data_IF_694955984506
#
_entry.id   IF_694955984506
#
_cell.length_a   1.000
_cell.length_b   1.000
_cell.length_c   1.000
_cell.angle_alpha   90.00
_cell.angle_beta   90.00
_cell.angle_gamma   90.00
#
_symmetry.space_group_name_H-M   'P 1'
#
loop_
_entity.id
_entity.type
_entity.pdbx_description
1 polymer ?
#
# COMPACT_ATOMS: atom_id res chain seq x y z
N UNK A 1 -9.81 -16.16 24.35
CA UNK A 1 -8.89 -16.71 23.43
C UNK A 1 -9.86 -15.15 22.27
N UNK A 2 -9.48 -14.16 21.73
CA UNK A 2 -10.01 -12.82 21.10
C UNK A 2 -9.60 -14.06 19.58
N UNK A 3 -11.17 -14.41 19.36
CA UNK A 3 -11.25 -14.75 17.57
C UNK A 3 -11.33 -13.80 17.25
N UNK A 4 -10.66 -13.14 16.75
CA UNK A 4 -10.70 -12.21 15.76
C UNK A 4 -11.39 -13.11 14.27
N UNK A 5 -12.81 -12.43 14.55
CA UNK A 5 -13.28 -13.63 12.79
C UNK A 5 -13.05 -13.00 11.89
N UNK A 6 -11.69 -13.67 11.07
CA UNK A 6 -11.20 -13.15 9.65
C UNK A 6 -12.22 -13.99 8.70
N UNK A 7 -13.71 -12.87 8.88
CA UNK A 7 -14.15 -13.59 8.10
C UNK A 7 -14.13 -13.65 6.42
N UNK A 8 -13.31 -12.73 5.86
CA UNK A 8 -12.75 -12.17 4.30
C UNK A 8 -11.33 -11.36 4.89
N UNK A 9 -10.49 -12.11 4.50
CA UNK A 9 -9.04 -10.91 4.12
C UNK A 9 -9.05 -10.75 2.84
N UNK A 10 -8.38 -9.75 2.48
CA UNK A 10 -8.18 -9.53 1.14
C UNK A 10 -7.16 -10.71 0.91
N UNK A 11 -7.47 -11.00 -0.71
CA UNK A 11 -6.12 -11.87 -1.10
C UNK A 11 -4.84 -10.63 -1.90
N UNK A 12 -4.22 -11.51 -1.75
CA UNK A 12 -3.08 -10.60 -2.65
C UNK A 12 -3.12 -10.54 -3.81
N UNK A 13 -3.74 -11.08 -4.68
CA UNK A 13 -4.09 -10.51 -5.84
C UNK A 13 -5.34 -9.34 -6.17
N UNK A 14 -6.06 -9.31 -5.14
CA UNK A 14 -6.92 -7.88 -4.75
C UNK A 14 -6.58 -6.96 -4.24
N UNK A 15 -5.61 -6.91 -3.63
CA UNK A 15 -4.48 -5.95 -3.03
C UNK A 15 -3.88 -5.36 -3.44
N UNK A 16 -2.73 -6.34 -4.55
CA UNK A 16 -2.11 -6.06 -5.49
C UNK A 16 -2.85 -5.12 -6.68
N UNK A 17 -3.93 -5.68 -7.11
CA UNK A 17 -4.83 -4.96 -8.26
C UNK A 17 -5.32 -3.36 -7.77
N UNK A 18 -5.43 -3.14 -6.36
CA UNK A 18 -6.27 -1.98 -5.90
C UNK A 18 -5.11 -1.08 -5.53
N UNK A 19 -3.80 -1.39 -4.99
CA UNK A 19 -2.47 -0.67 -4.41
C UNK A 19 -2.27 0.14 -6.16
N UNK A 20 -2.16 -1.03 -7.11
CA UNK A 20 -1.40 -0.10 -8.29
C UNK A 20 -2.44 0.32 -9.06
N UNK A 21 -4.17 0.25 -8.86
CA UNK A 21 -4.47 1.60 -9.09
C UNK A 21 -4.24 2.88 -8.27
N UNK A 22 -4.42 2.98 -7.10
CA UNK A 22 -4.52 4.05 -6.24
C UNK A 22 -2.72 4.50 -6.51
N UNK A 23 -1.62 3.85 -6.58
CA UNK A 23 -0.41 3.84 -7.06
C UNK A 23 -0.27 5.19 -8.51
N UNK A 24 -1.48 4.21 -9.41
CA UNK A 24 -1.38 5.07 -10.90
C UNK A 24 -1.80 6.35 -10.77
N UNK A 25 -2.78 6.56 -9.87
CA UNK A 25 -3.76 7.43 -9.88
C UNK A 25 -2.89 8.63 -9.18
N UNK A 26 -2.09 8.32 -8.23
CA UNK A 26 -1.64 9.29 -7.56
C UNK A 26 -0.66 9.88 -8.19
N UNK A 27 0.52 8.97 -9.52
CA UNK A 27 1.17 9.41 -10.23
C UNK A 27 0.78 10.02 -11.20
N UNK A 28 -0.26 10.04 -11.70
CA UNK A 28 -0.91 10.75 -12.65
C UNK A 28 -1.53 12.00 -11.79
N UNK A 29 -2.02 12.05 -10.93
CA UNK A 29 -2.32 13.47 -10.03
C UNK A 29 -1.06 14.49 -10.06
N UNK A 30 0.28 13.43 -8.84
CA UNK A 30 1.36 14.32 -9.00
C UNK A 30 1.83 15.06 -10.60
N UNK A 31 1.72 14.06 -11.52
CA UNK A 31 2.73 14.57 -13.00
C UNK A 31 1.55 15.58 -13.91
N UNK A 32 0.31 16.31 -13.22
CA UNK A 32 -1.06 16.77 -13.99
C UNK A 32 -0.22 17.95 -14.33
N UNK A 33 1.15 18.63 -14.34
CA UNK A 33 1.59 19.71 -14.61
C UNK A 33 3.18 19.40 -15.11
N UNK A 34 3.99 18.20 -14.38
CA UNK A 34 4.79 18.46 -14.61
C UNK A 34 5.05 16.66 -14.45
N UNK A 35 6.13 15.97 -15.13
CA UNK A 35 6.90 15.20 -15.37
C UNK A 35 7.55 14.58 -13.86
N UNK A 36 7.52 14.08 -13.22
CA UNK A 36 8.10 14.31 -11.36
C UNK A 36 7.89 12.34 -11.41
N UNK A 37 7.68 11.45 -11.50
CA UNK A 37 7.57 10.35 -11.09
C UNK A 37 7.07 9.33 -12.41
N UNK A 38 7.37 8.26 -12.26
CA UNK A 38 7.38 7.16 -13.56
C UNK A 38 5.90 6.39 -13.19
N UNK A 39 4.81 6.96 -13.71
CA UNK A 39 3.75 6.19 -13.35
C UNK A 39 3.83 4.51 -13.48
N UNK A 40 4.42 3.87 -14.70
CA UNK A 40 4.75 2.71 -14.70
C UNK A 40 5.65 1.72 -13.67
N UNK A 41 6.54 2.70 -13.43
CA UNK A 41 7.62 2.56 -12.39
C UNK A 41 6.74 2.28 -11.06
N UNK A 42 5.89 3.25 -10.57
CA UNK A 42 4.81 2.82 -9.40
C UNK A 42 4.33 1.62 -9.55
N UNK A 43 3.47 1.60 -10.90
CA UNK A 43 2.90 0.53 -11.19
C UNK A 43 3.13 -0.88 -10.84
N UNK A 44 4.54 -1.03 -11.60
CA UNK A 44 5.81 -2.15 -10.95
C UNK A 44 5.35 -2.51 -9.98
N UNK A 45 5.93 -1.65 -8.94
CA UNK A 45 6.41 -2.08 -7.70
C UNK A 45 5.18 -1.90 -6.49
N UNK A 46 4.00 -1.53 -7.23
CA UNK A 46 2.96 -2.07 -6.06
C UNK A 46 2.50 -3.40 -6.67
N UNK A 47 2.27 -3.86 -7.65
CA UNK A 47 2.34 -4.98 -8.81
C UNK A 47 3.01 -6.17 -7.90
N UNK A 48 4.48 -5.94 -6.85
CA UNK A 48 5.73 -6.76 -6.57
C UNK A 48 5.79 -6.77 -5.30
N UNK A 49 5.41 -5.69 -4.27
CA UNK A 49 5.46 -5.61 -3.50
C UNK A 49 5.58 -6.74 -2.06
N UNK A 50 4.50 -7.51 -1.93
CA UNK A 50 3.96 -8.34 -1.08
C UNK A 50 4.54 -9.71 -1.94
N UNK A 51 4.76 -9.98 -3.24
CA UNK A 51 5.37 -10.89 -3.84
C UNK A 51 5.99 -12.15 -2.84
N UNK A 52 6.90 -11.56 -1.80
CA UNK A 52 7.35 -12.08 -0.65
C UNK A 52 6.59 -12.84 0.03
N UNK A 53 5.07 -12.69 0.28
CA UNK A 53 4.09 -13.15 0.87
C UNK A 53 3.46 -14.28 0.19
N UNK A 54 3.83 -14.98 -0.77
CA UNK A 54 2.94 -15.81 -1.67
C UNK A 54 2.86 -17.07 -0.56
N UNK A 55 4.24 -17.83 0.04
CA UNK A 55 4.33 -18.56 0.36
C UNK A 55 4.60 -18.53 2.30
N UNK A 56 3.73 -17.99 3.00
CA UNK A 56 3.27 -17.75 4.55
C UNK A 56 2.66 -16.88 4.90
N UNK A 57 2.33 -16.37 3.94
CA UNK A 57 1.40 -15.19 4.21
C UNK A 57 2.14 -13.85 5.22
N UNK A 58 1.27 -12.42 5.18
CA UNK A 58 1.71 -11.89 6.10
C UNK A 58 1.86 -11.66 7.79
N UNK A 59 2.92 -11.22 8.05
CA UNK A 59 2.98 -11.24 9.95
C UNK A 59 2.41 -10.25 10.49
N UNK A 60 0.97 -10.45 11.04
CA UNK A 60 0.25 -9.65 11.32
C UNK A 60 0.95 -8.48 12.12
N UNK A 61 0.75 -7.50 12.25
CA UNK A 61 1.45 -5.95 12.64
C UNK A 61 1.32 -5.85 13.58
N UNK A 62 0.07 -6.34 14.57
CA UNK A 62 0.37 -6.28 16.28
C UNK A 62 1.15 -7.36 17.01
N UNK A 63 1.46 -8.30 16.26
CA UNK A 63 2.48 -9.42 16.65
C UNK A 63 3.82 -8.86 16.43
N UNK A 64 4.45 -8.28 14.92
CA UNK A 64 5.30 -7.62 14.52
C UNK A 64 5.97 -6.68 15.54
N UNK A 65 4.87 -5.84 15.75
CA UNK A 65 5.24 -4.72 17.27
C UNK A 65 5.20 -5.42 18.49
N UNK A 66 4.81 -6.05 19.13
CA UNK A 66 5.11 -6.64 20.17
C UNK A 66 6.42 -8.23 20.05
N UNK A 67 6.49 -8.65 19.24
CA UNK A 67 8.07 -9.03 18.77
C UNK A 67 8.61 -8.57 17.82
N UNK A 68 9.54 -7.73 18.12
CA UNK A 68 10.52 -7.22 17.00
C UNK A 68 11.06 -8.41 16.38
N UNK A 69 11.68 -9.17 17.21
CA UNK A 69 12.44 -10.53 16.80
C UNK A 69 11.25 -11.53 15.22
N UNK A 70 10.18 -11.79 15.52
CA UNK A 70 8.95 -11.89 14.29
C UNK A 70 9.22 -10.75 13.33
N UNK A 71 9.43 -9.44 13.01
CA UNK A 71 9.38 -8.85 12.07
C UNK A 71 10.65 -9.40 11.25
N UNK A 72 12.20 -9.43 12.26
CA UNK A 72 13.21 -10.24 11.60
C UNK A 72 13.17 -11.53 10.61
N UNK A 73 12.16 -12.44 11.47
CA UNK A 73 11.88 -13.85 10.58
C UNK A 73 10.95 -13.76 9.20
N UNK A 74 10.04 -12.60 9.73
CA UNK A 74 8.97 -12.21 8.54
C UNK A 74 9.88 -11.76 7.41
N UNK A 75 10.93 -10.80 7.30
CA UNK A 75 11.64 -10.46 6.47
C UNK A 75 12.75 -11.01 5.90
N UNK A 76 13.23 -12.39 6.72
CA UNK A 76 14.04 -13.02 6.35
C UNK A 76 13.13 -14.18 5.18
N UNK A 77 12.14 -14.58 5.37
CA UNK A 77 11.32 -15.16 4.78
C UNK A 77 10.48 -14.63 3.39
N UNK A 78 10.70 -13.43 3.33
CA UNK A 78 9.88 -12.75 2.65
C UNK A 78 11.11 -12.68 1.02
N UNK A 79 12.45 -12.18 1.88
CA UNK A 79 13.53 -11.99 1.27
C UNK A 79 13.86 -13.61 -0.01
N UNK A 80 13.78 -14.78 1.07
CA UNK A 80 13.75 -15.84 0.27
C UNK A 80 12.42 -16.42 -0.11
N UNK A 81 11.17 -16.20 -0.41
CA UNK A 81 10.32 -16.26 -1.29
C UNK A 81 10.69 -15.51 -2.42
N UNK A 82 11.09 -14.54 -2.35
CA UNK A 82 11.19 -13.19 -3.44
C UNK A 82 12.72 -14.25 -4.76
N UNK A 83 13.57 -14.31 -3.71
CA UNK A 83 14.74 -15.40 -4.73
C UNK A 83 13.74 -16.67 -5.36
N UNK A 84 13.17 -17.48 -4.57
CA UNK A 84 12.08 -18.08 -5.42
C UNK A 84 11.13 -17.86 -6.72
N UNK A 85 10.91 -17.11 -6.59
CA UNK A 85 9.96 -16.35 -7.55
C UNK A 85 10.67 -15.80 -8.60
N UNK A 86 11.83 -15.21 -8.43
CA UNK A 86 13.02 -14.72 -8.81
C UNK A 86 13.82 -15.24 -9.96
N UNK A 87 13.74 -16.71 -9.37
CA UNK A 87 14.67 -17.98 -10.41
C UNK A 87 13.95 -18.40 -11.34
N UNK A 88 13.06 -18.20 -12.04
CA UNK A 88 11.64 -18.25 -12.82
C UNK A 88 12.66 -17.66 -13.97
N UNK A 89 13.23 -16.34 -13.31
CA UNK A 89 13.13 -15.30 -14.43
C UNK A 89 14.61 -15.27 -14.79
N UNK A 90 14.95 -14.86 -16.62
CA UNK A 90 16.32 -15.40 -17.03
C UNK A 90 16.97 -13.88 -16.21
N UNK A 91 18.43 -13.87 -16.02
CA UNK A 91 19.44 -13.81 -15.00
C UNK A 91 19.31 -11.90 -15.46
N UNK A 92 19.15 -11.72 -16.59
CA UNK A 92 19.10 -9.88 -16.47
C UNK A 92 17.60 -9.46 -16.19
N UNK A 93 16.33 -10.46 -16.41
CA UNK A 93 15.78 -10.04 -15.68
C UNK A 93 15.37 -10.66 -14.12
N UNK A 94 15.96 -11.22 -13.70
CA UNK A 94 15.72 -11.46 -12.15
C UNK A 94 16.77 -10.02 -11.50
N UNK A 95 17.84 -9.30 -11.90
CA UNK A 95 18.67 -8.15 -11.58
C UNK A 95 17.63 -7.50 -11.88
N UNK A 96 16.83 -7.04 -12.88
CA UNK A 96 15.91 -6.23 -12.76
C UNK A 96 15.08 -6.09 -11.51
N UNK A 97 14.07 -7.13 -11.45
CA UNK A 97 13.26 -7.51 -10.18
C UNK A 97 13.83 -7.44 -9.29
N UNK A 98 15.20 -7.88 -8.93
CA UNK A 98 15.84 -7.53 -7.58
C UNK A 98 15.63 -6.47 -7.33
N UNK A 99 16.04 -5.63 -8.18
CA UNK A 99 16.67 -3.83 -8.20
C UNK A 99 15.16 -3.24 -7.92
N UNK A 100 13.78 -3.24 -8.41
CA UNK A 100 12.94 -2.99 -8.12
C UNK A 100 12.08 -3.22 -6.81
N UNK A 101 12.64 -4.57 -6.26
CA UNK A 101 11.82 -4.82 -4.94
C UNK A 101 12.77 -4.31 -3.97
N UNK A 102 14.31 -4.22 -4.02
CA UNK A 102 15.42 -3.14 -3.06
C UNK A 102 15.26 -1.71 -3.30
N UNK A 103 14.50 -1.27 -4.26
CA UNK A 103 14.16 0.23 -4.69
C UNK A 103 12.80 0.71 -3.42
N UNK A 104 11.90 -0.20 -4.02
CA UNK A 104 10.49 -0.11 -3.17
C UNK A 104 10.75 -0.29 -1.78
N UNK A 105 11.64 -1.42 -0.84
CA UNK A 105 11.44 -2.11 0.27
C UNK A 105 12.62 -0.74 0.89
N UNK A 106 13.51 0.06 0.36
CA UNK A 106 14.30 1.00 0.86
C UNK A 106 13.88 2.22 0.63
N UNK A 107 12.83 2.45 -0.36
CA UNK A 107 12.02 3.72 -0.38
C UNK A 107 13.60 4.76 -1.36
N UNK A 108 14.06 4.04 -2.52
CA UNK A 108 15.07 5.11 -2.77
C UNK A 108 14.90 5.68 -3.78
N UNK A 109 12.97 5.66 -4.33
CA UNK A 109 13.00 6.81 -5.19
C UNK A 109 11.92 7.43 -4.83
N UNK A 110 11.05 8.49 -5.53
CA UNK A 110 10.30 9.13 -5.52
C UNK A 110 8.53 8.45 -5.76
N UNK A 111 8.92 7.62 -6.82
CA UNK A 111 8.16 6.02 -7.32
C UNK A 111 7.96 5.32 -5.93
N UNK A 112 8.88 4.77 -5.26
CA UNK A 112 9.05 3.90 -4.11
C UNK A 112 8.15 4.63 -3.40
N UNK A 113 8.14 5.67 -2.52
CA UNK A 113 8.01 6.46 -1.66
C UNK A 113 6.23 6.55 -2.22
N UNK A 114 5.92 6.61 -3.44
CA UNK A 114 4.52 6.85 -3.95
C UNK A 114 3.27 5.74 -3.95
N UNK A 115 4.35 4.89 -4.24
CA UNK A 115 3.93 3.27 -4.19
C UNK A 115 3.34 2.48 -3.11
N UNK A 116 4.44 3.22 -1.83
CA UNK A 116 4.15 2.82 -0.29
C UNK A 116 3.48 3.57 0.40
N UNK A 117 2.80 4.58 -0.03
CA UNK A 117 1.46 5.57 0.48
C UNK A 117 0.54 4.44 -0.66
N UNK A 118 0.71 4.56 -1.62
CA UNK A 118 -0.79 3.94 -2.29
C UNK A 118 -1.14 2.69 -1.41
N UNK A 119 -0.10 1.79 -1.09
CA UNK A 119 -0.66 0.61 -0.10
C UNK A 119 -1.23 0.64 0.95
N UNK A 120 -0.54 2.35 1.90
CA UNK A 120 -1.51 2.23 3.27
C UNK A 120 -2.34 2.69 3.18
N UNK A 121 -2.99 3.86 2.05
CA UNK A 121 -4.37 4.65 1.79
C UNK A 121 -5.08 2.94 1.01
N UNK A 122 -5.11 1.84 0.69
CA UNK A 122 -5.44 1.19 0.32
C UNK A 122 -5.85 0.17 1.48
N UNK A 123 -4.99 -0.20 2.35
CA UNK A 123 -4.56 -0.58 3.52
C UNK A 123 -5.78 0.21 4.77
N UNK A 124 -5.56 1.16 4.50
CA UNK A 124 -6.86 2.11 4.98
C UNK A 124 -8.68 2.11 4.63
N UNK A 125 -8.64 2.26 3.41
CA UNK A 125 -9.78 2.07 2.37
C UNK A 125 -10.46 0.72 2.92
N UNK A 126 -9.73 -0.66 3.01
CA UNK A 126 -10.36 -1.65 3.08
C UNK A 126 -10.65 -1.95 4.26
N UNK A 127 -10.10 -1.80 5.26
CA UNK A 127 -10.42 -1.31 6.96
C UNK A 127 -11.36 -0.97 7.40
N UNK A 128 -11.47 0.39 6.57
CA UNK A 128 -12.77 1.14 6.67
C UNK A 128 -14.22 0.47 5.83
N UNK A 129 -13.99 -0.05 4.64
CA UNK A 129 -15.15 -0.65 4.13
C UNK A 129 -15.57 -1.75 4.31
N UNK A 130 -14.44 -2.25 5.35
CA UNK A 130 -15.11 -3.63 6.14
C UNK A 130 -15.47 -3.61 7.57
N UNK A 131 -15.98 -2.27 8.00
CA UNK A 131 -16.14 -1.82 8.88
C UNK A 131 -15.42 -2.35 10.41
N UNK A 132 -14.33 -2.30 10.21
CA UNK A 132 -13.38 -3.02 11.04
C UNK A 132 -13.09 -1.67 12.16
N UNK A 133 -13.69 -1.90 13.56
CA UNK A 133 -13.47 -1.15 14.50
C UNK A 133 -11.69 -0.53 14.54
N UNK A 134 -10.84 -1.41 14.26
CA UNK A 134 -9.82 -0.96 14.52
C UNK A 134 -9.51 0.01 13.26
N UNK A 135 -10.22 0.85 12.25
CA UNK A 135 -9.73 1.84 11.83
C UNK A 135 -10.15 3.15 12.27
N UNK A 136 -10.69 3.06 13.92
CA UNK A 136 -10.76 3.85 14.65
C UNK A 136 -9.42 4.23 15.34
N UNK A 137 -8.37 3.82 14.54
CA UNK A 137 -7.18 4.34 14.45
C UNK A 137 -7.07 5.43 13.66
N UNK A 138 -7.67 5.69 13.17
CA UNK A 138 -7.37 6.84 11.86
C UNK A 138 -5.92 7.62 12.21
N UNK A 139 -5.50 8.45 13.23
CA UNK A 139 -4.70 9.13 13.62
C UNK A 139 -3.08 8.71 13.26
N UNK A 140 -3.49 6.62 13.59
CA UNK A 140 -1.92 5.82 13.15
C UNK A 140 -1.55 6.20 11.63
N UNK A 141 -2.67 5.94 10.78
CA UNK A 141 -2.53 5.35 9.43
C UNK A 141 -2.47 6.93 8.75
N UNK A 142 -3.21 8.23 9.50
CA UNK A 142 -2.64 9.34 8.83
C UNK A 142 -1.41 10.01 8.98
N UNK A 143 -0.57 9.99 10.39
CA UNK A 143 0.60 9.78 10.75
C UNK A 143 1.20 9.24 9.94
N UNK A 144 1.30 7.74 9.53
CA UNK A 144 2.22 7.13 8.53
C UNK A 144 2.36 7.55 7.68
N UNK A 145 1.17 7.87 6.73
CA UNK A 145 1.06 8.21 5.53
C UNK A 145 1.76 9.70 5.46
N UNK A 146 1.81 10.52 5.79
CA UNK A 146 2.66 11.89 5.92
C UNK A 146 3.92 11.67 6.55
N UNK A 147 4.12 10.71 7.23
CA UNK A 147 5.48 10.18 7.57
C UNK A 147 6.27 9.57 6.17
N UNK A 148 5.92 9.19 5.34
CA UNK A 148 6.18 8.59 4.03
C UNK A 148 6.41 9.37 3.44
N UNK A 149 5.21 10.47 3.03
CA UNK A 149 5.32 11.53 2.18
C UNK A 149 6.89 12.27 2.66
N UNK A 150 7.72 12.99 3.99
CA UNK A 150 8.59 13.63 3.86
C UNK A 150 9.62 13.05 3.41
N UNK A 151 9.85 11.67 3.10
CA UNK A 151 11.00 10.59 2.19
C UNK A 151 11.22 11.24 1.17
N UNK A 152 10.33 12.00 0.12
CA UNK A 152 10.58 12.17 -1.36
C UNK A 152 11.38 13.27 -1.51
N UNK A 153 12.42 13.41 -2.35
CA UNK A 153 13.35 13.93 -2.89
C UNK A 153 12.68 15.48 -2.78
N UNK A 154 11.98 15.08 -4.11
CA UNK A 154 11.26 16.39 -4.56
C UNK A 154 10.50 17.19 -3.32
N UNK A 155 10.07 18.68 -2.82
CA UNK A 155 9.28 18.93 -2.17
C UNK A 155 8.11 19.38 -3.01
N UNK A 156 7.79 19.25 -4.76
CA UNK A 156 6.46 19.71 -4.81
C UNK A 156 5.79 17.90 -5.26
N UNK A 157 6.39 16.85 -4.96
CA UNK A 157 5.83 15.22 -4.72
C UNK A 157 4.76 15.84 -3.38
N UNK A 158 5.63 15.78 -2.45
CA UNK A 158 5.44 16.07 -0.89
C UNK A 158 4.41 16.70 -1.06
N UNK A 159 4.02 17.60 -1.06
CA UNK A 159 2.80 18.54 -1.42
C UNK A 159 1.65 18.22 -1.68
N UNK A 160 1.84 17.46 -3.54
CA UNK A 160 0.80 16.89 -4.17
C UNK A 160 0.33 15.61 -3.43
N UNK A 161 1.04 14.64 -2.57
CA UNK A 161 0.83 13.80 -1.46
C UNK A 161 -0.37 14.09 -0.50
N UNK A 162 0.44 14.71 -0.20
CA UNK A 162 -0.45 15.42 0.97
C UNK A 162 -1.45 15.97 0.40
N UNK A 163 -1.91 17.09 -0.40
CA UNK A 163 -2.93 17.42 -0.92
C UNK A 163 -3.81 16.57 -1.54
N UNK A 164 -3.53 14.94 -2.37
CA UNK A 164 -4.68 14.00 -2.42
C UNK A 164 -5.07 13.65 -1.33
N UNK A 165 -3.95 12.92 -0.34
CA UNK A 165 -4.59 12.62 1.10
C UNK A 165 -5.49 13.57 2.15
N UNK A 166 -5.34 14.82 1.80
CA UNK A 166 -6.59 15.48 2.37
C UNK A 166 -7.82 15.55 2.04
N UNK A 167 -7.31 15.58 0.64
CA UNK A 167 -8.78 15.70 -0.36
C UNK A 167 -9.47 13.83 -0.19
N UNK A 168 -8.43 12.97 -0.20
CA UNK A 168 -9.23 11.66 0.09
C UNK A 168 -9.94 11.04 1.46
N UNK A 169 -9.41 11.71 2.41
CA UNK A 169 -10.04 12.09 3.70
C UNK A 169 -11.06 13.14 4.01
N UNK A 170 -10.80 13.97 3.42
CA UNK A 170 -12.24 15.13 3.38
C UNK A 170 -13.67 14.02 2.46
N UNK A 171 -13.49 13.51 1.53
CA UNK A 171 -14.18 12.50 1.02
C UNK A 171 -14.57 11.40 1.63
N UNK A 172 -13.89 10.98 2.35
CA UNK A 172 -14.69 9.62 3.88
C UNK A 172 -15.10 10.26 4.49
N UNK A 173 -14.37 11.70 5.38
CA UNK A 173 -15.44 11.99 6.04
C UNK A 173 -16.89 12.55 6.04
N UNK A 174 -16.90 13.29 4.43
CA UNK A 174 -17.96 13.90 4.32
C UNK A 174 -19.42 13.41 3.76
N UNK A 175 -18.48 11.68 2.86
CA UNK A 175 -19.64 10.85 2.72
C UNK A 175 -19.76 9.65 3.25
N UNK A 176 -19.08 9.86 4.27
CA UNK A 176 -19.56 8.81 5.68
C UNK A 176 -19.80 7.05 4.72
N UNK A 177 -18.82 6.99 4.27
CA UNK A 177 -18.09 5.66 3.94
C UNK A 177 -18.15 4.49 4.58
N UNK A 178 -19.89 3.78 4.76
CA UNK A 178 -20.17 2.94 5.64
C UNK A 178 -20.41 2.03 4.16
N UNK A 179 -20.32 0.46 4.97
CA UNK A 179 -20.38 -0.62 4.04
C UNK A 179 -21.93 -0.73 3.87
N UNK A 180 -22.66 -0.16 4.18
CA UNK A 180 -24.04 0.12 3.83
C UNK A 180 -24.35 1.40 2.54
N UNK A 181 -23.48 2.46 2.11
CA UNK A 181 -23.44 3.06 0.91
C UNK A 181 -23.48 2.54 -0.21
N UNK A 182 -23.05 1.51 -0.07
CA UNK A 182 -22.51 0.43 -1.23
C UNK A 182 -23.66 -0.61 -1.35
N UNK A 183 -24.65 -0.66 -0.86
CA UNK A 183 -26.15 -1.25 -1.08
C UNK A 183 -26.88 0.51 -1.91
N UNK A 184 -26.84 -0.39 -3.05
CA UNK A 184 -28.15 1.01 -3.69
C UNK A 184 -29.28 1.16 -3.06
N UNK A 185 -29.11 1.84 -1.95
CA UNK A 185 -30.74 2.49 -2.00
C UNK A 185 -31.42 3.61 -3.17
N UNK A 186 -32.81 2.82 -3.63
CA UNK A 186 -32.97 3.42 -4.64
C UNK A 186 -33.72 4.80 -4.32
N UNK A 187 -33.78 5.19 -3.61
CA UNK A 187 -33.67 7.20 -3.26
C UNK A 187 -32.77 8.09 -3.73
N UNK A 188 -33.11 8.03 -5.24
CA UNK A 188 -32.19 9.33 -6.04
C UNK A 188 -33.21 10.25 -6.08
N UNK A 189 -32.22 11.35 -5.69
CA UNK A 189 -33.83 13.09 -5.34
C UNK A 189 -33.99 12.93 -7.06
#
# INVERSE_FOLDING_TARGET
>A
MIGIKVEETSNLAEHHYLVAMIGRMLAEYINEEDKLVDPWRVVQMCLIHDVGEIFGGDTAAPLSRRRPDMKKHARTLEAFNHEIVASFLRPKLRERWNGLIHEHEDMQSDEAVVAQVADKIETQYFLEHRDNKSSQRKPFYEHHIRTLAERVRYPVVRVKLNAFFDAYEKHVRDKGFHAGDLIYTDERP
#
